data_IF_451977699892
#
_entry.id   IF_451977699892
#
_cell.length_a   1.000
_cell.length_b   1.000
_cell.length_c   1.000
_cell.angle_alpha   90.00
_cell.angle_beta   90.00
_cell.angle_gamma   90.00
#
_symmetry.space_group_name_H-M   'P 1'
#
loop_
_entity.id
_entity.type
_entity.pdbx_description
1 polymer ?
#
# COMPACT_ATOMS: atom_id res chain seq x y z
N UNK A 1 -24.07 23.79 -38.86
CA UNK A 1 -22.85 22.88 -38.10
C UNK A 1 -21.83 22.96 -39.03
N UNK A 2 -20.80 23.37 -39.38
CA UNK A 2 -19.80 23.56 -38.00
C UNK A 2 -18.90 24.85 -38.32
N UNK A 3 -18.50 26.02 -36.95
CA UNK A 3 -17.57 26.68 -36.77
C UNK A 3 -16.18 26.32 -37.23
N UNK A 4 -15.13 26.93 -37.32
CA UNK A 4 -13.70 26.61 -37.96
C UNK A 4 -13.03 26.96 -36.18
N UNK A 5 -12.32 25.84 -35.68
CA UNK A 5 -11.60 26.05 -34.54
C UNK A 5 -10.31 26.65 -35.01
N UNK A 6 -9.75 27.65 -34.05
CA UNK A 6 -8.67 28.46 -34.29
C UNK A 6 -7.30 27.74 -33.75
N UNK A 7 -6.67 27.31 -34.49
CA UNK A 7 -5.09 26.96 -34.06
C UNK A 7 -4.64 28.02 -33.35
N UNK A 8 -4.00 28.07 -31.71
CA UNK A 8 -2.89 28.83 -31.23
C UNK A 8 -3.18 28.47 -29.87
N UNK A 9 -2.84 27.82 -29.41
CA UNK A 9 -1.79 28.57 -27.79
C UNK A 9 -0.78 26.68 -27.13
N UNK A 10 -0.55 25.94 -27.38
CA UNK A 10 0.47 24.68 -27.37
C UNK A 10 1.95 25.71 -27.65
N UNK A 11 2.50 26.36 -27.71
CA UNK A 11 4.10 26.79 -27.89
C UNK A 11 4.43 27.11 -26.84
N UNK A 12 3.64 27.45 -25.88
CA UNK A 12 4.50 27.93 -24.63
C UNK A 12 4.47 27.05 -23.15
N UNK A 13 3.65 26.07 -23.16
CA UNK A 13 3.56 24.87 -21.89
C UNK A 13 4.88 23.98 -22.78
N UNK A 14 5.31 23.67 -23.80
CA UNK A 14 6.00 22.26 -24.35
C UNK A 14 7.75 22.54 -23.89
N UNK A 15 7.48 24.22 -23.76
CA UNK A 15 9.08 24.53 -23.85
C UNK A 15 9.49 24.54 -22.27
N UNK A 16 8.57 24.70 -21.40
CA UNK A 16 9.02 25.02 -19.88
C UNK A 16 8.96 23.10 -19.42
N UNK A 17 8.48 21.91 -20.00
CA UNK A 17 8.81 20.86 -19.81
C UNK A 17 10.22 20.42 -20.11
N UNK A 18 10.52 20.64 -21.30
CA UNK A 18 11.23 20.55 -21.79
C UNK A 18 12.96 20.75 -21.49
N UNK A 19 13.37 22.16 -20.52
CA UNK A 19 14.15 22.56 -19.91
C UNK A 19 14.67 22.16 -18.67
N UNK A 20 13.28 21.21 -17.91
CA UNK A 20 13.49 20.74 -16.83
C UNK A 20 13.79 18.71 -16.67
N UNK A 21 13.55 18.65 -17.64
CA UNK A 21 14.21 16.91 -17.85
C UNK A 21 15.85 17.16 -18.29
N UNK A 22 16.38 18.26 -19.12
CA UNK A 22 17.67 17.77 -19.04
C UNK A 22 18.31 17.94 -18.32
N UNK A 23 17.97 18.17 -16.84
CA UNK A 23 18.62 19.02 -15.68
C UNK A 23 18.94 17.41 -15.15
N UNK A 24 17.77 16.63 -14.96
CA UNK A 24 17.68 15.76 -14.28
C UNK A 24 17.95 14.06 -14.93
N UNK A 25 18.51 14.20 -16.60
CA UNK A 25 19.46 13.20 -16.93
C UNK A 25 20.61 14.10 -17.25
N UNK A 26 21.28 15.36 -16.74
CA UNK A 26 22.44 15.70 -16.07
C UNK A 26 23.14 14.82 -15.41
N UNK A 27 22.18 14.35 -14.38
CA UNK A 27 22.60 14.37 -12.57
C UNK A 27 22.72 12.63 -13.24
N UNK A 28 22.02 12.04 -14.10
CA UNK A 28 22.43 10.64 -14.35
C UNK A 28 23.18 9.91 -14.62
N UNK A 29 23.99 11.18 -15.81
CA UNK A 29 25.10 10.98 -16.86
C UNK A 29 26.29 11.00 -16.05
N UNK A 30 26.56 11.95 -14.76
CA UNK A 30 27.72 12.25 -14.48
C UNK A 30 28.08 11.39 -13.03
N UNK A 31 27.60 9.78 -13.17
CA UNK A 31 27.89 9.24 -12.20
C UNK A 31 28.18 7.77 -13.04
N UNK A 32 28.54 7.90 -14.27
CA UNK A 32 29.12 6.82 -14.67
C UNK A 32 30.64 6.30 -14.31
N UNK A 33 30.57 5.65 -13.67
CA UNK A 33 31.61 4.94 -12.67
C UNK A 33 32.41 4.20 -14.06
N UNK A 34 34.01 3.79 -13.68
CA UNK A 34 34.82 3.43 -14.98
C UNK A 34 34.32 1.68 -14.56
N UNK A 35 34.28 1.14 -15.97
CA UNK A 35 34.03 -0.31 -15.98
C UNK A 35 35.66 -1.16 -15.40
N UNK A 36 35.88 -1.73 -14.26
CA UNK A 36 36.98 -2.29 -14.32
C UNK A 36 37.12 -3.55 -14.84
N UNK A 37 37.84 -3.53 -15.48
CA UNK A 37 37.92 -5.74 -16.53
C UNK A 37 38.23 -6.20 -15.47
N UNK A 38 37.40 -7.39 -15.15
CA UNK A 38 37.73 -8.47 -14.54
C UNK A 38 38.44 -9.13 -15.65
N UNK A 39 39.44 -10.28 -15.37
CA UNK A 39 40.48 -10.79 -15.98
C UNK A 39 39.38 -11.98 -16.07
N UNK A 40 39.30 -12.53 -17.36
CA UNK A 40 38.77 -13.64 -17.88
C UNK A 40 39.87 -15.00 -17.04
N UNK A 41 39.48 -15.60 -16.29
CA UNK A 41 39.61 -17.12 -16.25
C UNK A 41 39.36 -18.17 -17.10
N UNK A 42 40.06 -18.45 -18.02
CA UNK A 42 40.07 -19.49 -18.47
C UNK A 42 38.64 -20.78 -18.45
N UNK A 43 38.67 -21.43 -19.89
CA UNK A 43 37.34 -22.16 -19.89
C UNK A 43 37.96 -23.66 -19.26
N UNK A 44 37.35 -23.91 -17.86
CA UNK A 44 36.86 -25.22 -17.73
C UNK A 44 35.40 -25.56 -17.51
N UNK A 45 34.71 -26.50 -18.66
CA UNK A 45 33.31 -26.37 -18.91
C UNK A 45 33.04 -27.09 -17.22
N UNK A 46 31.81 -26.11 -17.00
CA UNK A 46 31.34 -27.25 -15.82
C UNK A 46 30.06 -27.79 -16.62
N UNK A 47 30.81 -29.33 -16.50
CA UNK A 47 29.79 -30.73 -16.81
C UNK A 47 28.50 -30.14 -16.17
N UNK A 48 27.62 -29.68 -17.15
CA UNK A 48 26.30 -29.43 -16.75
C UNK A 48 25.46 -30.68 -17.07
N UNK A 49 25.53 -31.36 -15.87
CA UNK A 49 24.41 -32.74 -15.54
C UNK A 49 23.30 -31.51 -15.53
N UNK A 50 22.39 -32.12 -16.34
CA UNK A 50 21.21 -31.64 -16.87
C UNK A 50 20.58 -32.53 -15.13
N UNK A 51 20.62 -31.27 -14.06
CA UNK A 51 19.64 -31.38 -12.85
C UNK A 51 18.55 -31.43 -13.31
N UNK A 52 17.63 -32.48 -14.16
CA UNK A 52 16.49 -32.38 -13.87
C UNK A 52 15.39 -31.80 -12.73
N UNK A 53 14.80 -30.50 -12.90
CA UNK A 53 14.43 -29.77 -12.01
C UNK A 53 13.93 -30.76 -11.24
N UNK A 54 14.42 -31.40 -9.90
CA UNK A 54 14.20 -32.49 -9.30
C UNK A 54 12.91 -31.83 -8.23
N UNK A 55 11.73 -32.47 -8.64
CA UNK A 55 10.21 -31.73 -8.19
C UNK A 55 10.17 -31.66 -6.73
N UNK A 56 10.24 -29.94 -6.34
CA UNK A 56 10.10 -29.48 -5.14
C UNK A 56 9.19 -29.78 -4.54
N UNK A 57 8.55 -29.38 -3.01
CA UNK A 57 7.81 -30.28 -2.25
C UNK A 57 6.47 -28.72 -2.85
N UNK A 58 5.93 -29.05 -3.46
CA UNK A 58 4.55 -27.67 -3.61
C UNK A 58 3.85 -27.19 -2.34
N UNK A 59 3.92 -27.69 -1.47
CA UNK A 59 3.45 -27.45 -0.24
C UNK A 59 3.37 -27.81 1.47
N UNK A 60 3.67 -27.37 2.38
CA UNK A 60 4.37 -27.58 3.69
C UNK A 60 3.39 -26.41 4.89
N UNK A 61 2.96 -27.01 5.65
CA UNK A 61 2.55 -26.35 6.79
C UNK A 61 3.49 -26.61 7.96
N UNK A 62 4.55 -27.45 7.81
CA UNK A 62 5.50 -27.83 8.93
C UNK A 62 5.89 -26.87 10.20
N UNK A 63 6.29 -25.83 9.60
CA UNK A 63 7.16 -24.21 10.57
C UNK A 63 5.69 -23.22 10.97
N UNK A 64 4.33 -23.65 10.34
CA UNK A 64 3.49 -22.35 10.60
C UNK A 64 3.49 -22.64 11.79
N UNK A 65 3.09 -23.63 12.92
CA UNK A 65 2.48 -23.31 14.24
C UNK A 65 3.56 -22.88 14.93
N UNK A 66 5.12 -23.07 14.78
CA UNK A 66 6.33 -22.46 15.75
C UNK A 66 5.96 -21.16 15.08
N UNK A 67 6.03 -20.66 14.33
CA UNK A 67 6.39 -19.18 14.15
C UNK A 67 5.07 -18.35 14.44
N UNK A 68 3.73 -19.16 14.45
CA UNK A 68 2.55 -18.15 15.13
C UNK A 68 2.87 -18.24 16.22
N UNK A 69 3.10 -19.31 17.39
CA UNK A 69 3.86 -19.24 18.73
C UNK A 69 4.62 -18.23 19.31
N UNK A 70 5.78 -18.07 17.92
CA UNK A 70 7.03 -16.44 18.61
C UNK A 70 6.19 -15.86 19.43
N UNK A 71 4.95 -15.13 19.05
CA UNK A 71 4.64 -13.72 19.29
C UNK A 71 3.76 -14.69 19.84
N UNK A 72 3.41 -15.83 20.21
CA UNK A 72 1.65 -15.93 20.60
C UNK A 72 0.90 -15.62 19.59
N UNK A 73 -0.37 -16.52 19.49
CA UNK A 73 -1.74 -15.99 18.91
C UNK A 73 -2.33 -15.12 19.65
N UNK A 74 -2.35 -13.75 19.44
CA UNK A 74 -3.36 -12.75 20.40
C UNK A 74 -5.01 -12.58 19.98
N UNK A 75 -5.56 -12.63 20.58
CA UNK A 75 -6.84 -12.78 21.09
C UNK A 75 -7.14 -11.25 20.56
N UNK A 76 -8.76 -10.82 20.35
CA UNK A 76 -9.01 -9.85 19.91
C UNK A 76 -9.10 -8.67 21.48
N UNK A 77 -8.63 -7.93 20.99
CA UNK A 77 -8.66 -6.60 22.59
C UNK A 77 -10.20 -6.61 22.96
N UNK A 78 -10.66 -6.89 24.25
CA UNK A 78 -12.04 -6.42 24.07
C UNK A 78 -12.42 -5.26 24.99
N UNK A 79 -12.93 -4.01 24.68
CA UNK A 79 -13.18 -2.99 24.46
C UNK A 79 -14.48 -2.89 25.14
N UNK A 80 -14.84 -1.75 26.62
CA UNK A 80 -16.11 -1.59 26.69
C UNK A 80 -17.26 -1.13 25.67
N UNK A 81 -17.06 -0.63 24.79
CA UNK A 81 -17.67 -0.67 23.56
C UNK A 81 -17.09 -1.32 22.34
N UNK A 82 -17.82 -2.00 21.76
CA UNK A 82 -17.17 -2.52 20.53
C UNK A 82 -17.79 -1.76 19.21
N UNK A 83 -17.31 -1.97 18.33
CA UNK A 83 -17.78 -1.57 17.17
C UNK A 83 -19.01 -1.87 16.73
N UNK A 84 -20.02 -0.79 16.43
CA UNK A 84 -21.58 -0.97 15.50
C UNK A 84 -21.50 -1.21 14.41
N UNK A 85 -20.41 -1.29 13.49
CA UNK A 85 -20.33 -1.92 11.90
C UNK A 85 -21.03 -3.17 11.58
N UNK A 86 -22.13 -2.49 10.80
CA UNK A 86 -22.74 -4.11 10.06
C UNK A 86 -24.18 -4.25 10.81
N UNK A 87 -24.38 -3.16 12.19
CA UNK A 87 -25.84 -3.18 12.39
C UNK A 87 -26.87 -2.81 11.78
N UNK A 88 -27.62 -3.55 12.14
CA UNK A 88 -29.08 -2.69 11.52
C UNK A 88 -29.60 -1.16 11.24
N UNK A 89 -29.37 -0.84 10.15
CA UNK A 89 -29.49 1.10 10.14
C UNK A 89 -30.59 1.31 10.42
N UNK A 90 -31.77 0.39 10.69
CA UNK A 90 -33.04 1.08 11.62
C UNK A 90 -32.95 0.92 12.86
N UNK A 91 -32.27 0.16 13.86
CA UNK A 91 -31.56 0.30 15.01
C UNK A 91 -30.52 1.30 15.06
N UNK A 92 -29.80 1.51 14.66
CA UNK A 92 -28.82 2.58 14.59
C UNK A 92 -29.62 3.86 14.45
N UNK A 93 -30.60 4.45 13.72
CA UNK A 93 -31.30 5.47 13.36
C UNK A 93 -31.80 5.91 14.98
N UNK A 94 -32.43 4.80 15.37
CA UNK A 94 -33.22 5.00 16.56
C UNK A 94 -32.60 5.65 17.31
N UNK A 95 -31.36 4.67 18.08
CA UNK A 95 -30.67 4.46 18.86
C UNK A 95 -29.64 6.24 18.67
N UNK A 96 -29.60 6.59 17.60
CA UNK A 96 -28.94 7.91 17.20
C UNK A 96 -30.47 9.05 17.55
N UNK A 97 -30.94 8.97 17.64
CA UNK A 97 -32.85 9.86 18.33
C UNK A 97 -32.77 9.30 19.94
N UNK A 98 -32.78 8.61 20.18
CA UNK A 98 -32.53 8.29 21.50
C UNK A 98 -31.71 8.83 22.71
N UNK A 99 -29.98 8.74 21.81
CA UNK A 99 -28.80 9.20 22.71
C UNK A 99 -28.97 10.82 22.47
N UNK A 100 -30.24 12.02 21.32
CA UNK A 100 -29.76 12.76 21.42
C UNK A 100 -31.12 13.75 22.62
N UNK A 101 -32.16 12.29 22.67
CA UNK A 101 -32.76 13.07 23.93
C UNK A 101 -32.81 13.22 25.45
N UNK A 102 -31.85 11.57 25.24
CA UNK A 102 -31.41 11.34 26.58
C UNK A 102 -29.77 12.23 27.31
N UNK A 103 -29.37 12.75 26.28
CA UNK A 103 -28.60 13.84 26.86
C UNK A 103 -29.29 14.94 27.67
N UNK A 104 -30.43 15.72 26.87
CA UNK A 104 -30.91 16.90 27.29
C UNK A 104 -31.56 16.29 28.82
N UNK A 105 -32.23 15.51 28.79
CA UNK A 105 -32.57 14.75 29.81
C UNK A 105 -32.16 14.38 31.45
N UNK A 106 -30.71 14.19 30.62
CA UNK A 106 -29.86 13.56 31.90
C UNK A 106 -29.15 14.47 32.41
N UNK A 107 -28.92 15.73 32.02
CA UNK A 107 -28.48 17.44 32.44
C UNK A 107 -29.85 17.69 33.44
N UNK A 108 -30.75 17.42 33.23
CA UNK A 108 -31.96 18.34 34.17
C UNK A 108 -32.04 17.01 35.09
N UNK A 109 -31.94 15.66 34.99
CA UNK A 109 -31.94 14.75 36.12
C UNK A 109 -31.11 14.93 37.28
N UNK A 110 -29.79 15.63 36.76
CA UNK A 110 -28.57 15.66 37.74
C UNK A 110 -28.86 17.07 38.32
N UNK A 111 -29.63 17.88 38.08
CA UNK A 111 -29.49 19.15 38.65
C UNK A 111 -30.61 19.41 40.02
N UNK A 112 -31.94 17.99 39.51
CA UNK A 112 -32.52 17.61 40.74
C UNK A 112 -32.08 16.61 42.14
N UNK A 113 -31.18 16.19 42.45
CA UNK A 113 -30.15 15.33 43.38
C UNK A 113 -29.46 16.76 43.88
#
# INVERSE_FOLDING_TARGET
MPLPIRRGHYRHFVKSLRVSLHKVTYIIAHLRLPQNSVPQKTLAQPDLHDQEMAKSKNHTAHNQSYKAHKNGIKKPKRHRHTSTKGMDPKFLRNQRYARKHNKKSGETATEEE
#
